data_IF_155368454900
#
_entry.id   IF_155368454900
#
_cell.length_a   1.000
_cell.length_b   1.000
_cell.length_c   1.000
_cell.angle_alpha   90.00
_cell.angle_beta   90.00
_cell.angle_gamma   90.00
#
_symmetry.space_group_name_H-M   'P 1'
#
loop_
_entity.id
_entity.type
_entity.pdbx_description
1 polymer ?
#
# COMPACT_ATOMS: atom_id res chain seq x y z
N UNK A 1 -11.23 -1.29 21.42
CA UNK A 1 -11.36 -1.12 20.22
C UNK A 1 -11.59 0.42 19.73
N UNK A 2 -10.88 1.11 19.24
CA UNK A 2 -10.89 2.48 17.96
C UNK A 2 -10.86 2.33 16.94
N UNK A 3 -10.99 3.51 16.19
CA UNK A 3 -10.46 3.50 14.41
C UNK A 3 -10.04 5.29 15.23
N UNK A 4 -8.40 4.52 14.70
CA UNK A 4 -7.20 5.84 14.59
C UNK A 4 -7.21 6.32 13.33
N UNK A 5 -7.66 7.81 12.73
CA UNK A 5 -7.64 7.93 11.70
C UNK A 5 -6.66 8.79 11.55
N UNK A 6 -5.57 9.09 10.87
CA UNK A 6 -4.34 9.80 10.34
C UNK A 6 -4.64 9.88 8.69
N UNK A 7 -4.20 11.26 8.69
CA UNK A 7 -4.02 11.91 7.52
C UNK A 7 -2.52 12.09 7.09
N UNK A 8 -2.30 11.52 5.21
CA UNK A 8 -1.01 11.59 4.93
C UNK A 8 -1.24 12.25 3.64
N UNK A 9 -0.21 13.20 3.27
CA UNK A 9 -0.15 14.07 2.15
C UNK A 9 1.15 15.30 2.85
N UNK A 10 1.25 16.31 1.46
CA UNK A 10 2.16 17.81 2.09
C UNK A 10 1.58 18.72 2.78
N UNK A 11 0.30 18.66 2.51
CA UNK A 11 -0.66 19.75 2.40
C UNK A 11 -1.31 19.66 4.21
N UNK A 12 -0.71 20.51 5.07
CA UNK A 12 -1.37 19.91 6.66
C UNK A 12 -1.82 19.01 7.05
N UNK A 13 -1.11 17.74 6.78
CA UNK A 13 -1.87 16.26 6.90
C UNK A 13 -0.81 15.67 7.92
N UNK A 14 -1.46 14.77 9.55
CA UNK A 14 -0.63 14.12 10.02
C UNK A 14 0.92 14.05 10.05
N UNK A 15 0.81 13.54 8.91
CA UNK A 15 2.12 12.75 8.47
C UNK A 15 2.48 12.89 6.46
N UNK A 16 3.91 13.29 6.31
CA UNK A 16 4.38 13.62 4.99
C UNK A 16 4.35 12.47 4.33
N UNK A 17 4.68 11.77 4.65
CA UNK A 17 4.93 10.51 3.74
C UNK A 17 4.54 9.05 4.23
N UNK A 18 4.11 8.23 3.56
CA UNK A 18 3.34 6.94 4.56
C UNK A 18 4.20 6.13 5.40
N UNK A 19 5.76 6.23 4.63
CA UNK A 19 6.50 5.94 5.81
C UNK A 19 6.75 6.33 7.26
N UNK A 20 6.30 7.67 6.81
CA UNK A 20 6.46 8.48 8.88
C UNK A 20 5.02 7.64 9.12
N UNK A 21 3.83 7.73 9.00
CA UNK A 21 2.55 6.95 9.40
C UNK A 21 3.50 5.51 9.47
N UNK A 22 4.05 4.70 8.89
CA UNK A 22 4.13 3.43 9.13
C UNK A 22 5.06 3.33 10.24
N UNK A 23 5.72 4.27 10.56
CA UNK A 23 7.06 3.99 11.92
C UNK A 23 6.46 4.30 12.58
N UNK A 24 5.08 5.05 12.66
CA UNK A 24 4.30 5.42 13.94
C UNK A 24 3.14 3.79 14.77
N UNK A 25 3.03 3.25 13.68
CA UNK A 25 2.13 2.18 14.12
C UNK A 25 2.34 1.29 15.42
N UNK A 26 3.77 1.45 16.01
CA UNK A 26 3.55 0.74 17.32
C UNK A 26 4.02 1.72 18.39
N UNK A 27 3.76 2.83 17.92
CA UNK A 27 3.93 3.88 19.40
C UNK A 27 1.97 4.30 19.98
N UNK A 28 2.57 3.75 21.31
CA UNK A 28 1.97 3.76 22.06
C UNK A 28 0.89 5.07 22.41
N UNK A 29 1.41 5.94 22.01
CA UNK A 29 1.36 7.87 21.96
C UNK A 29 0.36 7.75 21.37
N UNK A 30 0.03 6.80 20.29
CA UNK A 30 -0.88 7.11 19.64
C UNK A 30 -2.09 5.86 18.94
N UNK A 31 -1.54 4.79 19.33
CA UNK A 31 -2.70 3.51 19.21
C UNK A 31 -2.47 2.92 20.72
N UNK A 32 -3.44 1.91 20.87
CA UNK A 32 -3.82 1.30 21.77
C UNK A 32 -3.50 -0.30 21.39
N UNK A 33 -3.39 -1.18 22.37
CA UNK A 33 -4.10 -2.79 21.58
C UNK A 33 -4.96 -2.71 21.41
N UNK A 34 -5.59 -3.46 19.86
CA UNK A 34 -6.66 -3.85 19.71
C UNK A 34 -7.45 -2.91 19.06
N UNK A 35 -6.87 -1.72 18.36
CA UNK A 35 -7.76 -0.82 17.85
C UNK A 35 -7.48 -1.35 16.08
N UNK A 36 -7.77 0.24 14.99
CA UNK A 36 -7.73 -0.19 13.88
C UNK A 36 -7.29 1.31 13.57
N UNK A 37 -5.97 0.97 13.11
CA UNK A 37 -5.15 2.28 12.32
C UNK A 37 -5.51 2.12 10.86
N UNK A 38 -5.72 3.33 10.64
CA UNK A 38 -5.74 3.67 9.26
C UNK A 38 -5.20 5.13 8.94
N UNK A 39 -4.02 4.64 7.52
CA UNK A 39 -4.07 6.15 7.09
C UNK A 39 -4.55 6.70 6.07
N UNK A 40 -5.05 7.19 5.95
CA UNK A 40 -5.69 8.00 4.55
C UNK A 40 -4.71 9.08 3.37
N UNK A 41 -4.98 8.41 2.42
CA UNK A 41 -3.50 9.51 1.77
C UNK A 41 -4.08 10.51 0.93
N UNK A 42 -3.63 11.01 0.74
CA UNK A 42 -4.33 13.03 -0.14
C UNK A 42 -3.81 12.92 -1.78
N UNK A 43 -4.33 12.87 -2.59
CA UNK A 43 -3.49 13.08 -3.91
C UNK A 43 -2.92 14.54 -4.11
N UNK A 44 -2.34 15.27 -2.80
CA UNK A 44 -1.42 16.59 -2.99
C UNK A 44 0.00 16.66 -2.72
N UNK A 45 0.43 14.71 -3.33
CA UNK A 45 1.46 14.55 -3.31
C UNK A 45 1.64 13.34 -4.08
N UNK A 46 3.00 13.28 -4.56
CA UNK A 46 3.15 11.74 -4.78
C UNK A 46 4.44 11.01 -3.80
N UNK A 47 3.62 9.54 -3.50
CA UNK A 47 4.67 9.01 -2.73
C UNK A 47 5.71 8.42 -3.68
N UNK A 48 6.93 8.44 -3.03
CA UNK A 48 7.84 7.25 -3.83
C UNK A 48 8.35 6.67 -2.34
N UNK A 49 9.42 5.50 -3.19
CA UNK A 49 9.90 4.82 -2.73
C UNK A 49 9.34 2.69 -2.79
N UNK A 50 10.41 2.04 -2.19
CA UNK A 50 9.61 0.78 -1.42
C UNK A 50 8.60 1.22 -0.10
N UNK A 51 7.91 0.51 0.09
CA UNK A 51 7.20 0.80 1.38
C UNK A 51 6.78 -0.75 1.66
N UNK A 52 6.99 -0.97 3.21
CA UNK A 52 6.47 -1.90 3.96
C UNK A 52 5.50 -1.17 4.91
N UNK A 53 4.52 -1.99 4.93
CA UNK A 53 3.67 -2.41 6.09
C UNK A 53 3.60 -3.26 7.01
N UNK A 54 4.76 -3.05 7.97
CA UNK A 54 4.91 -4.44 8.79
C UNK A 54 4.85 -3.68 10.29
N UNK A 55 4.38 -2.62 10.70
CA UNK A 55 4.21 -2.25 12.42
C UNK A 55 2.73 -2.49 12.55
N UNK A 56 2.53 -2.50 13.80
CA UNK A 56 1.23 -2.10 14.45
C UNK A 56 1.14 -3.55 15.20
N UNK A 57 2.13 -4.58 15.27
CA UNK A 57 2.21 -5.90 15.68
C UNK A 57 2.95 -5.71 16.83
N UNK A 58 3.60 -5.27 17.76
CA UNK A 58 4.18 -4.93 18.75
C UNK A 58 3.21 -4.46 19.89
N UNK A 59 2.14 -3.47 19.14
CA UNK A 59 1.09 -2.56 20.45
C UNK A 59 0.17 -3.54 20.01
N UNK A 60 -0.22 -4.87 19.05
CA UNK A 60 -1.03 -5.24 19.10
C UNK A 60 -2.25 -4.87 18.05
N UNK A 61 -2.35 -3.73 16.99
CA UNK A 61 -3.32 -3.10 16.75
C UNK A 61 -4.22 -4.47 15.65
N UNK A 62 -5.54 -4.09 15.69
CA UNK A 62 -6.77 -5.11 15.48
C UNK A 62 -6.64 -5.23 13.73
N UNK A 63 -6.16 -4.38 12.95
CA UNK A 63 -5.94 -4.61 11.76
C UNK A 63 -4.95 -2.93 11.30
N UNK A 64 -4.35 -3.25 10.30
CA UNK A 64 -3.48 -1.81 9.40
C UNK A 64 -4.51 -1.19 8.10
N UNK A 65 -5.09 -0.41 8.03
CA UNK A 65 -5.67 0.09 6.52
C UNK A 65 -4.88 1.23 6.27
N UNK A 66 -4.68 0.84 4.78
CA UNK A 66 -3.87 2.46 4.13
C UNK A 66 -4.92 2.75 2.58
N UNK A 67 -5.59 3.76 2.79
CA UNK A 67 -6.61 4.40 2.08
C UNK A 67 -6.28 5.26 1.09
N UNK A 68 -6.92 6.04 0.15
CA UNK A 68 -7.29 7.01 -0.24
C UNK A 68 -8.36 8.08 0.05
N UNK A 69 -8.52 9.09 0.40
CA UNK A 69 -9.56 9.91 0.88
C UNK A 69 -10.40 10.13 -0.51
N UNK A 70 -11.89 9.77 -0.22
CA UNK A 70 -12.79 10.36 -1.28
C UNK A 70 -12.63 10.82 -2.15
N UNK A 71 -12.19 12.10 -2.32
CA UNK A 71 -12.21 12.98 -3.23
C UNK A 71 -11.12 12.53 -3.89
N UNK A 72 -10.08 12.25 -3.45
CA UNK A 72 -8.82 11.38 -4.10
C UNK A 72 -8.26 10.34 -4.87
N UNK A 73 -9.62 9.25 -4.94
CA UNK A 73 -9.53 7.84 -4.91
C UNK A 73 -9.33 8.32 -6.58
N UNK A 74 -9.25 7.24 -7.22
CA UNK A 74 -8.79 7.53 -9.36
C UNK A 74 -9.59 6.77 -9.52
N UNK A 75 -10.27 7.02 -10.57
CA UNK A 75 -11.67 6.90 -11.41
C UNK A 75 -11.31 5.48 -12.77
N UNK A 76 -10.49 4.94 -11.95
CA UNK A 76 -9.85 3.90 -13.11
C UNK A 76 -8.71 4.46 -13.82
N UNK A 77 -8.38 5.52 -13.93
CA UNK A 77 -7.42 6.33 -15.05
C UNK A 77 -6.45 6.84 -14.39
N UNK A 78 -5.00 6.15 -15.11
CA UNK A 78 -4.11 6.66 -14.72
C UNK A 78 -3.57 8.00 -14.10
N UNK A 79 -2.74 8.36 -12.90
CA UNK A 79 -2.47 9.73 -12.94
C UNK A 79 -4.15 10.63 -11.86
N UNK A 80 -5.23 9.75 -11.66
CA UNK A 80 -6.26 10.52 -11.02
C UNK A 80 -6.70 10.47 -9.36
N UNK A 81 -5.59 9.51 -8.91
CA UNK A 81 -5.61 9.39 -7.87
C UNK A 81 -4.55 9.54 -7.12
N UNK A 82 -4.15 8.85 -5.64
CA UNK A 82 -2.90 9.15 -4.90
C UNK A 82 -2.33 7.80 -5.26
N UNK A 83 -1.08 8.52 -5.87
CA UNK A 83 -0.04 7.67 -6.60
C UNK A 83 1.30 6.99 -5.03
N UNK A 84 1.63 6.02 -5.64
CA UNK A 84 2.72 5.47 -4.87
C UNK A 84 3.62 5.19 -5.96
N UNK A 85 4.64 6.16 -6.47
CA UNK A 85 5.69 5.82 -7.44
C UNK A 85 7.17 4.51 -6.58
N UNK A 86 7.18 3.30 -7.28
CA UNK A 86 8.28 2.57 -7.12
C UNK A 86 9.40 3.10 -8.35
N UNK A 87 10.38 3.11 -7.22
CA UNK A 87 11.74 3.59 -7.91
C UNK A 87 12.95 2.96 -7.31
N UNK A 88 12.72 1.46 -6.94
CA UNK A 88 13.87 0.46 -6.98
C UNK A 88 13.49 -0.84 -7.49
N UNK A 89 14.36 -2.03 -7.87
CA UNK A 89 14.11 -3.30 -8.68
C UNK A 89 13.59 -3.89 -7.75
N UNK A 90 13.24 -4.10 -6.48
CA UNK A 90 12.38 -5.04 -5.80
C UNK A 90 11.11 -4.96 -5.40
N UNK A 91 10.67 -4.89 -4.42
CA UNK A 91 9.13 -4.36 -3.85
C UNK A 91 8.42 -3.29 -4.27
N UNK A 92 7.59 -2.39 -4.64
CA UNK A 92 7.28 -1.49 -4.53
C UNK A 92 6.57 -1.30 -3.55
N UNK A 93 5.33 -2.23 -3.00
CA UNK A 93 4.49 -2.06 -2.10
C UNK A 93 4.47 -3.27 -1.49
N UNK A 94 5.44 -3.97 0.04
CA UNK A 94 4.99 -5.25 0.57
C UNK A 94 3.65 -5.31 1.96
N UNK A 95 2.53 -5.79 2.22
CA UNK A 95 2.01 -5.74 3.42
C UNK A 95 2.32 -6.91 4.21
N UNK A 96 3.08 -6.39 5.24
CA UNK A 96 3.28 -7.90 5.97
C UNK A 96 2.84 -7.82 7.51
N UNK A 97 1.91 -6.31 7.68
CA UNK A 97 1.38 -6.68 8.66
C UNK A 97 -0.24 -7.42 9.35
N UNK A 98 -0.38 -7.99 10.14
CA UNK A 98 -1.73 -8.52 10.41
C UNK A 98 -3.10 -7.82 9.95
N UNK A 99 -3.84 -9.01 9.20
CA UNK A 99 -5.46 -7.80 9.19
C UNK A 99 -4.95 -6.96 8.05
N UNK A 100 -3.94 -6.58 7.34
CA UNK A 100 -3.72 -5.44 6.56
C UNK A 100 -4.58 -5.17 5.61
N UNK A 101 -5.25 -3.61 5.03
CA UNK A 101 -5.93 -3.80 3.64
C UNK A 101 -4.52 -2.10 2.89
N UNK A 102 -4.62 -2.52 1.77
CA UNK A 102 -4.61 -1.59 0.94
C UNK A 102 -6.01 -0.95 -0.27
N UNK A 103 -6.29 -0.08 -0.27
CA UNK A 103 -7.60 -0.03 -1.09
C UNK A 103 -7.24 1.63 -1.76
N UNK A 104 -7.78 1.62 -3.20
CA UNK A 104 -7.81 3.06 -3.47
C UNK A 104 -6.51 3.71 -4.31
N UNK A 105 -5.53 3.39 -3.64
CA UNK A 105 -4.05 3.79 -4.44
C UNK A 105 -3.69 3.04 -5.64
N UNK A 106 -2.67 4.09 -6.83
CA UNK A 106 -2.24 3.78 -7.82
C UNK A 106 -0.93 3.55 -7.37
N UNK A 107 -0.46 2.19 -8.01
CA UNK A 107 0.90 1.67 -8.24
C UNK A 107 1.37 1.85 -9.44
N UNK A 108 2.48 2.54 -9.86
CA UNK A 108 3.49 2.71 -10.70
C UNK A 108 4.77 2.42 -10.54
N UNK A 109 5.60 2.31 -11.35
CA UNK A 109 6.95 2.40 -11.45
C UNK A 109 7.50 2.41 -12.91
N UNK A 110 7.44 3.49 -13.89
CA UNK A 110 7.87 3.96 -14.81
C UNK A 110 9.17 3.96 -14.91
N UNK A 111 10.21 4.35 -14.27
CA UNK A 111 11.86 4.65 -14.60
C UNK A 111 12.45 3.35 -14.17
N UNK A 112 11.94 2.45 -12.82
CA UNK A 112 12.82 1.28 -12.56
C UNK A 112 12.37 0.01 -12.11
N UNK A 113 12.40 -1.27 -12.81
CA UNK A 113 11.40 -1.68 -13.47
C UNK A 113 11.27 -2.67 -11.73
N UNK A 114 10.33 -2.86 -11.46
CA UNK A 114 9.88 -3.69 -9.55
C UNK A 114 9.45 -4.50 -9.85
N UNK A 115 10.22 -5.77 -9.17
CA UNK A 115 10.40 -7.10 -9.40
C UNK A 115 8.22 -7.81 -9.30
N UNK A 116 7.96 -6.89 -7.85
CA UNK A 116 6.38 -6.74 -7.98
C UNK A 116 6.19 -5.65 -7.72
N UNK A 117 5.02 -4.99 -7.67
CA UNK A 117 4.40 -3.99 -7.43
C UNK A 117 3.51 -3.91 -6.20
N UNK A 118 2.94 -5.26 -5.61
CA UNK A 118 2.46 -5.30 -4.53
C UNK A 118 2.94 -6.48 -4.31
N UNK A 119 3.59 -6.78 -2.73
CA UNK A 119 3.66 -8.05 -2.48
C UNK A 119 3.01 -8.46 -0.94
N UNK A 120 1.46 -9.49 -1.04
CA UNK A 120 1.71 -10.06 0.22
C UNK A 120 2.44 -11.16 0.34
N UNK A 121 3.47 -11.22 1.43
CA UNK A 121 4.03 -12.58 1.79
C UNK A 121 3.33 -13.25 2.57
N UNK A 122 3.14 -14.81 2.53
CA UNK A 122 2.39 -15.55 3.32
C UNK A 122 2.26 -15.23 4.66
N UNK A 123 1.31 -15.03 4.95
CA UNK A 123 0.27 -14.70 6.08
C UNK A 123 0.38 -16.05 6.91
N UNK A 124 0.94 -15.96 8.31
CA UNK A 124 0.58 -16.83 9.25
C UNK A 124 -1.11 -17.36 9.28
N UNK A 125 -1.01 -18.89 9.89
CA UNK A 125 -2.67 -19.28 9.87
C UNK A 125 -3.61 -18.57 10.22
N UNK A 126 -3.58 -16.94 11.07
CA UNK A 126 -4.65 -16.65 11.36
C UNK A 126 -4.90 -14.92 10.78
N UNK A 127 -3.98 -14.65 9.81
CA UNK A 127 -3.81 -13.44 9.44
C UNK A 127 -4.51 -13.11 7.51
N UNK A 128 -5.24 -12.06 7.91
CA UNK A 128 -5.64 -11.80 6.19
C UNK A 128 -4.90 -10.70 5.76
N UNK A 129 -4.65 -10.43 4.72
CA UNK A 129 -4.26 -9.32 3.95
C UNK A 129 -4.92 -8.94 2.74
N UNK A 130 -5.24 -7.64 2.38
CA UNK A 130 -7.02 -7.64 1.25
C UNK A 130 -5.82 -6.43 0.72
N UNK A 131 -6.30 -6.67 -1.02
CA UNK A 131 -6.03 -5.59 -1.93
C UNK A 131 -7.34 -5.30 -2.27
N UNK A 132 -7.93 -4.39 -2.65
CA UNK A 132 -9.18 -4.03 -3.33
C UNK A 132 -8.52 -2.95 -4.19
N UNK A 133 -10.09 -2.07 -5.11
CA UNK A 133 -10.11 -1.15 -5.83
C UNK A 133 -8.33 -0.22 -5.86
N UNK A 134 -7.56 -1.41 -6.80
CA UNK A 134 -6.06 -0.90 -6.56
C UNK A 134 -5.74 -0.67 -8.22
N UNK A 135 -5.39 0.38 -8.95
CA UNK A 135 -4.78 0.44 -9.91
C UNK A 135 -3.29 0.83 -10.10
N UNK A 136 -2.98 -0.75 -10.97
CA UNK A 136 -1.33 -1.01 -11.03
C UNK A 136 -0.78 -0.35 -12.43
N UNK A 137 -0.07 -0.18 -12.32
CA UNK A 137 0.55 -0.13 -13.92
C UNK A 137 1.76 0.58 -14.33
N UNK A 138 2.25 0.56 -15.87
CA UNK A 138 3.30 0.83 -16.10
C UNK A 138 4.70 0.23 -15.51
N UNK A 139 4.61 -0.96 -14.86
CA UNK A 139 6.26 -1.59 -14.33
C UNK A 139 6.82 -1.75 -15.61
N UNK A 140 7.90 -0.63 -15.93
CA UNK A 140 8.80 -0.50 -16.77
C UNK A 140 9.93 -1.60 -16.59
N UNK A 141 9.42 -3.13 -16.54
CA UNK A 141 10.69 -3.85 -16.78
C UNK A 141 11.27 -4.62 -17.62
N UNK A 142 12.37 -3.91 -18.16
CA UNK A 142 13.03 -4.52 -19.24
C UNK A 142 13.12 -6.59 -19.27
N UNK A 143 12.87 -7.37 -20.62
CA UNK A 143 13.46 -8.46 -20.25
C UNK A 143 13.69 -9.58 -19.15
N UNK A 144 13.27 -9.41 -17.31
CA UNK A 144 13.33 -10.43 -17.01
C UNK A 144 11.84 -11.13 -16.93
N UNK A 145 11.47 -12.35 -17.17
CA UNK A 145 10.14 -12.66 -17.21
C UNK A 145 9.27 -12.93 -15.38
N UNK A 146 9.52 -12.05 -14.58
CA UNK A 146 9.41 -12.14 -13.20
C UNK A 146 8.52 -10.98 -12.72
N UNK A 147 8.45 -10.18 -13.37
CA UNK A 147 7.71 -8.99 -13.14
C UNK A 147 5.98 -9.46 -12.46
N UNK A 148 5.69 -9.25 -11.92
CA UNK A 148 4.27 -9.41 -11.07
C UNK A 148 3.51 -7.92 -10.47
N UNK A 149 2.46 -8.02 -10.90
CA UNK A 149 1.98 -6.80 -10.65
C UNK A 149 1.33 -6.81 -9.00
N UNK A 150 0.40 -8.26 -8.79
CA UNK A 150 0.26 -8.65 -7.74
C UNK A 150 0.40 -9.97 -7.35
N UNK A 151 1.37 -10.02 -6.02
CA UNK A 151 1.76 -11.45 -5.30
C UNK A 151 0.97 -11.46 -4.85
N UNK A 152 -0.09 -12.50 -4.32
CA UNK A 152 -0.98 -12.49 -3.62
C UNK A 152 -1.17 -14.87 -3.15
N UNK A 153 -0.35 -14.99 -2.22
CA UNK A 153 -0.65 -16.88 -1.93
C UNK A 153 -1.97 -16.81 -0.97
N UNK A 154 -2.37 -18.10 -0.43
CA UNK A 154 -3.21 -18.49 -0.26
C UNK A 154 -3.65 -17.35 1.42
N UNK A 155 -4.71 -17.55 1.91
CA UNK A 155 -5.21 -16.22 2.60
C UNK A 155 -5.12 -15.10 3.02
N UNK A 156 -5.01 -14.40 0.91
CA UNK A 156 -4.77 -13.31 0.57
C UNK A 156 -6.27 -13.17 -0.34
N UNK A 157 -6.67 -11.52 0.00
CA UNK A 157 -8.06 -11.48 -0.97
C UNK A 157 -7.74 -10.59 -1.61
N UNK A 158 -7.56 -10.55 -3.18
CA UNK A 158 -8.00 -8.94 -4.06
C UNK A 158 -9.05 -9.35 -4.71
N UNK A 159 -9.46 -8.46 -4.80
CA UNK A 159 -10.66 -8.20 -6.10
C UNK A 159 -10.86 -6.51 -6.20
N UNK A 160 -11.60 -6.55 -7.22
CA UNK A 160 -11.83 -4.93 -8.25
C UNK A 160 -10.47 -4.38 -8.23
N UNK A 161 -9.47 -4.88 -8.36
CA UNK A 161 -7.61 -4.77 -8.79
C UNK A 161 -7.97 -4.48 -10.45
N UNK A 162 -7.19 -3.61 -10.55
CA UNK A 162 -6.93 -3.18 -12.24
C UNK A 162 -5.75 -3.20 -12.41
N UNK A 163 -4.94 -4.28 -13.43
CA UNK A 163 -3.42 -4.09 -13.85
C UNK A 163 -2.93 -4.77 -14.86
N UNK A 164 -2.31 -3.56 -15.56
CA UNK A 164 -2.17 -3.42 -16.60
C UNK A 164 -0.99 -2.49 -17.07
N UNK A 165 -0.18 -2.79 -18.36
CA UNK A 165 0.99 -2.06 -19.06
C UNK A 165 2.00 -2.52 -18.11
N UNK A 166 1.93 -3.90 -17.80
CA UNK A 166 2.70 -4.36 -16.89
C UNK A 166 3.92 -4.63 -18.54
N UNK A 167 4.97 -4.56 -18.80
CA UNK A 167 5.63 -4.58 -19.99
C UNK A 167 6.43 -5.92 -19.44
N UNK A 168 5.77 -7.07 -20.52
CA UNK A 168 6.42 -8.36 -20.87
C UNK A 168 7.24 -8.09 -22.10
N UNK A 169 8.13 -8.29 -22.19
CA UNK A 169 8.37 -8.75 -23.75
C UNK A 169 7.95 -9.36 -24.56
#
# INVERSE_FOLDING_TARGET
MATVIKTIGTNGRDYSTITAWEADLDNSDIYAAGDNAVGVCYNDSAFSGSLIIDGGQTIGLNSVTLTVAEGDRHAGTPGTGAILHGNISSYVLTLNSKNSIVEWLEITSPGTPAYRMLYMPWPGHWESRTARHLLIYDNNRGVSNTSQGIYAPFSCTVHNCMVFRLKYP
#
